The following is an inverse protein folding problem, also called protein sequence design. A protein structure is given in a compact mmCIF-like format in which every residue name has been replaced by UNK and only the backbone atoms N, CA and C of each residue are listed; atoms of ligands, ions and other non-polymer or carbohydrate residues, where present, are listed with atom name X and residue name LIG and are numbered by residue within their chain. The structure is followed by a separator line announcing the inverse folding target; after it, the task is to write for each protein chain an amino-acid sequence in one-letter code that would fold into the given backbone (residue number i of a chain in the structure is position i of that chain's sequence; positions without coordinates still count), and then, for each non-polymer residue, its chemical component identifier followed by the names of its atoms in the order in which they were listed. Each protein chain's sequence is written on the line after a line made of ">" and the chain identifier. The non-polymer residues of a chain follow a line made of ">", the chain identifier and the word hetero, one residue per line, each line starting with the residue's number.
data_IF_921822600205
#
_entry.id   IF_921822600205
#
_cell.length_a   1.000
_cell.length_b   1.000
_cell.length_c   1.000
_cell.angle_alpha   90.00
_cell.angle_beta   90.00
_cell.angle_gamma   90.00
#
_symmetry.space_group_name_H-M   'P 1'
#
loop_
_entity.id
_entity.type
_entity.pdbx_description
1 polymer ?
#
# COMPACT_ATOMS: atom_id res chain seq x y z
N UNK A 1 -7.95 19.30 -21.90
CA UNK A 1 -6.90 19.05 -20.63
C UNK A 1 -7.10 17.88 -19.95
N UNK A 2 -5.33 17.15 -20.00
CA UNK A 2 -5.75 15.62 -19.44
C UNK A 2 -5.73 15.79 -17.96
N UNK A 3 -7.05 14.77 -18.05
CA UNK A 3 -7.03 13.97 -16.74
C UNK A 3 -6.50 13.41 -16.09
N UNK A 4 -5.15 13.65 -15.13
CA UNK A 4 -3.98 13.13 -14.30
C UNK A 4 -5.31 12.28 -13.44
N UNK A 5 -6.12 11.04 -14.05
CA UNK A 5 -6.36 10.12 -13.06
C UNK A 5 -5.47 9.56 -13.38
N UNK A 6 -4.29 9.51 -12.36
CA UNK A 6 -3.47 8.41 -12.22
C UNK A 6 -4.35 6.92 -11.69
N UNK A 7 -4.14 6.03 -12.98
CA UNK A 7 -5.01 5.06 -12.66
C UNK A 7 -4.65 4.06 -11.59
N UNK A 8 -5.40 3.50 -10.67
CA UNK A 8 -4.67 2.35 -9.91
C UNK A 8 -3.98 1.33 -10.12
N UNK A 9 -3.39 1.02 -11.35
CA UNK A 9 -2.52 0.50 -11.78
C UNK A 9 -1.45 0.99 -11.76
N UNK A 10 -1.51 2.42 -12.33
CA UNK A 10 0.21 3.11 -12.06
C UNK A 10 0.50 3.27 -10.64
N UNK A 11 -0.76 4.05 -9.84
CA UNK A 11 -0.09 4.24 -8.22
C UNK A 11 0.21 2.86 -7.45
N UNK A 12 -0.61 1.72 -7.55
CA UNK A 12 -0.48 0.52 -7.36
C UNK A 12 0.99 -0.03 -7.64
N UNK A 13 1.96 0.56 -9.20
CA UNK A 13 3.19 0.04 -9.67
C UNK A 13 4.66 1.04 -8.71
N UNK A 14 3.81 2.31 -9.02
CA UNK A 14 4.74 3.25 -8.16
C UNK A 14 4.59 2.91 -6.58
N UNK A 15 3.83 2.55 -5.64
CA UNK A 15 4.04 2.30 -4.11
C UNK A 15 4.70 0.51 -4.24
N UNK A 16 4.65 -0.28 -5.26
CA UNK A 16 5.30 -1.27 -5.16
C UNK A 16 6.99 -1.27 -5.42
N UNK A 17 7.30 -0.02 -6.47
CA UNK A 17 8.82 0.73 -6.80
C UNK A 17 9.25 0.87 -5.55
N UNK A 18 8.24 2.07 -4.43
CA UNK A 18 8.90 2.38 -3.20
C UNK A 18 9.20 1.41 -2.23
N UNK A 19 7.94 0.52 -2.51
CA UNK A 19 8.36 -0.59 -1.34
C UNK A 19 8.31 -1.90 -1.75
N UNK A 20 9.20 -2.24 -2.06
CA UNK A 20 9.51 -3.84 -3.07
C UNK A 20 9.15 -5.09 -1.64
N UNK A 21 9.47 -4.98 -0.25
CA UNK A 21 9.01 -5.61 0.70
C UNK A 21 7.12 -5.87 0.78
N UNK A 22 6.85 -4.53 0.31
CA UNK A 22 4.81 -4.90 0.80
C UNK A 22 4.01 -4.65 -0.49
N UNK A 23 3.32 -5.88 0.18
CA UNK A 23 2.62 -6.09 -0.70
C UNK A 23 1.05 -5.15 -1.05
N UNK A 24 0.83 -4.35 -1.92
CA UNK A 24 -0.12 -3.40 -2.15
C UNK A 24 -1.19 -4.09 -2.60
N UNK A 25 -2.67 -3.67 -2.24
CA UNK A 25 -3.78 -4.07 -2.78
C UNK A 25 -4.99 -3.04 -2.68
N UNK A 26 -6.14 -3.38 -3.71
CA UNK A 26 -6.55 -2.38 -3.82
C UNK A 26 -7.70 -2.80 -3.68
N UNK A 27 -8.73 -2.68 -2.67
CA UNK A 27 -10.35 -2.94 -2.66
C UNK A 27 -10.93 -2.16 -3.86
N UNK A 28 -12.10 -2.60 -4.49
CA UNK A 28 -13.08 -2.31 -5.43
C UNK A 28 -13.94 -1.14 -4.42
N UNK A 29 -14.29 -0.95 -3.90
CA UNK A 29 -14.61 0.28 -2.82
C UNK A 29 -13.73 1.05 -3.08
N UNK A 30 -12.86 1.44 -3.19
CA UNK A 30 -12.25 2.35 -3.08
C UNK A 30 -11.10 2.68 -2.19
N UNK A 31 -10.57 1.03 -1.09
CA UNK A 31 -10.08 1.40 0.12
C UNK A 31 -8.74 0.43 -0.68
N UNK A 32 -7.49 1.42 -0.04
CA UNK A 32 -6.06 0.57 -0.58
C UNK A 32 -5.22 -0.28 0.76
N UNK A 33 -4.48 -0.96 1.22
CA UNK A 33 -4.48 -2.15 2.00
C UNK A 33 -2.89 -2.21 1.14
N UNK A 34 -1.82 -2.25 2.64
CA UNK A 34 -0.63 -2.41 2.13
C UNK A 34 0.33 -3.89 3.05
N UNK A 35 0.49 -4.68 2.88
CA UNK A 35 0.82 -5.75 3.90
C UNK A 35 1.80 -6.24 3.76
N UNK A 36 3.30 -6.10 4.61
CA UNK A 36 4.57 -6.81 4.82
C UNK A 36 4.41 -8.23 4.52
N UNK A 37 5.39 -8.74 3.49
CA UNK A 37 5.48 -10.11 3.06
C UNK A 37 7.06 -10.49 3.28
N UNK A 38 7.12 -11.78 3.31
CA UNK A 38 7.12 -12.61 4.01
C UNK A 38 6.98 -12.98 5.44
N UNK A 39 5.88 -12.90 6.19
CA UNK A 39 5.90 -12.92 8.01
C UNK A 39 5.10 -14.39 7.68
N UNK A 40 6.31 -15.38 8.44
CA UNK A 40 6.04 -16.64 9.28
C UNK A 40 4.75 -16.54 9.93
N UNK A 41 3.26 -17.08 10.39
CA UNK A 41 2.54 -16.60 10.33
C UNK A 41 2.09 -16.66 11.93
N UNK A 42 3.51 -16.49 12.61
CA UNK A 42 3.57 -15.94 14.18
C UNK A 42 4.05 -14.72 14.00
N UNK A 43 3.92 -14.00 13.58
CA UNK A 43 4.67 -12.50 13.44
C UNK A 43 3.01 -11.33 12.90
N UNK A 44 2.43 -12.02 12.84
CA UNK A 44 0.99 -11.66 12.04
C UNK A 44 0.16 -10.20 13.01
N UNK A 45 0.81 -9.96 14.25
CA UNK A 45 0.79 -9.05 15.24
C UNK A 45 0.94 -7.52 14.90
N UNK A 46 0.09 -7.24 14.33
CA UNK A 46 -0.76 -5.14 14.51
C UNK A 46 -0.25 -4.39 13.48
N UNK A 47 1.53 -4.38 13.35
CA UNK A 47 1.81 -3.54 12.81
C UNK A 47 2.42 -3.85 11.35
N UNK A 48 2.33 -4.92 10.60
CA UNK A 48 3.06 -5.41 9.61
C UNK A 48 1.56 -4.71 8.17
N UNK A 49 0.31 -4.23 8.60
CA UNK A 49 -0.82 -4.48 7.83
C UNK A 49 -0.90 -2.77 8.03
N UNK A 50 -1.31 -2.36 7.21
CA UNK A 50 -1.61 -0.87 6.93
C UNK A 50 -2.94 -0.52 5.82
N UNK A 51 -3.96 0.31 5.77
CA UNK A 51 -4.93 0.64 4.92
C UNK A 51 -5.11 2.38 5.15
N UNK A 52 -5.48 2.49 3.99
CA UNK A 52 -5.78 4.00 3.52
C UNK A 52 -6.85 4.38 2.23
N UNK A 53 -7.56 5.77 2.52
CA UNK A 53 -8.63 5.30 0.98
C UNK A 53 -7.82 5.90 -0.11
N UNK A 54 -6.32 6.53 -0.09
CA UNK A 54 -5.47 7.02 -1.40
C UNK A 54 -4.10 6.53 -1.15
N UNK A 55 -3.85 6.36 -2.65
CA UNK A 55 -2.45 6.05 -2.52
C UNK A 55 -1.58 6.46 -1.93
N UNK A 56 -1.59 8.14 -1.57
CA UNK A 56 -0.86 8.81 -1.41
C UNK A 56 -0.71 8.24 0.28
N UNK A 57 -1.47 8.28 0.82
CA UNK A 57 -2.16 8.29 2.83
C UNK A 57 -1.38 6.83 2.73
N UNK A 58 -1.61 5.89 1.67
CA UNK A 58 -0.92 4.29 2.03
C UNK A 58 0.45 4.74 2.12
N UNK A 59 1.39 5.25 1.40
CA UNK A 59 2.90 5.39 0.80
C UNK A 59 3.34 6.12 2.51
N UNK A 60 2.44 6.95 3.07
CA UNK A 60 2.59 7.58 4.24
C UNK A 60 2.73 6.73 5.09
N UNK A 61 1.53 5.89 5.18
CA UNK A 61 1.48 4.84 6.60
C UNK A 61 2.34 3.89 6.42
N UNK A 62 2.80 3.24 5.42
CA UNK A 62 3.98 2.48 5.07
C UNK A 62 5.24 2.63 5.32
N UNK A 63 5.84 4.10 5.17
CA UNK A 63 6.85 5.05 5.66
C UNK A 63 6.72 5.17 7.24
N UNK A 64 5.59 5.28 7.92
CA UNK A 64 5.57 5.88 9.55
C UNK A 64 5.85 4.45 10.01
N UNK A 65 5.35 2.98 9.79
CA UNK A 65 5.81 2.04 10.01
C UNK A 65 6.99 1.05 9.70
N UNK A 66 7.71 1.59 9.08
CA UNK A 66 9.09 1.26 7.83
C UNK A 66 10.40 1.92 8.70
N UNK A 67 9.91 3.17 9.21
CA UNK A 67 10.99 3.79 10.21
C UNK A 67 11.34 3.20 11.27
#
# INVERSE_FOLDING_TARGET
>A
MASNSTTTADARARLKADFPGWSIIHSDRGRWWATRGPLADKDLNREASVDADTPEQLAEQIRAVTR
#
